data_IF_886870718471
#
_entry.id   IF_886870718471
#
_cell.length_a   1.000
_cell.length_b   1.000
_cell.length_c   1.000
_cell.angle_alpha   90.00
_cell.angle_beta   90.00
_cell.angle_gamma   90.00
#
_symmetry.space_group_name_H-M   'P 1'
#
loop_
_entity.id
_entity.type
_entity.pdbx_description
1 polymer ?
#
# COMPACT_ATOMS: atom_id res chain seq x y z
N UNK A 1 7.58 -3.39 7.15
CA UNK A 1 7.13 -4.65 6.08
C UNK A 1 7.33 -5.29 5.09
N UNK A 2 7.42 -6.52 4.69
CA UNK A 2 6.96 -6.96 3.20
C UNK A 2 5.19 -7.52 3.24
N UNK A 3 5.02 -7.22 2.30
CA UNK A 3 3.30 -7.52 1.88
C UNK A 3 3.54 -8.24 0.11
N UNK A 4 2.94 -9.54 0.36
CA UNK A 4 2.71 -10.02 -0.91
C UNK A 4 1.64 -9.89 -1.51
N UNK A 5 1.10 -8.91 -2.33
CA UNK A 5 0.08 -8.96 -2.69
C UNK A 5 -0.58 -7.31 -2.86
N UNK A 6 -0.03 -6.79 -3.88
CA UNK A 6 -1.10 -5.12 -3.79
C UNK A 6 -2.47 -5.27 -4.50
N UNK A 7 -3.11 -5.18 -3.38
CA UNK A 7 -5.01 -5.36 -3.56
C UNK A 7 -5.26 -4.42 -2.71
N UNK A 8 -6.82 -4.99 -3.13
CA UNK A 8 -7.77 -3.61 -2.44
C UNK A 8 -8.10 -3.90 -0.98
N UNK A 9 -8.01 -5.26 -0.23
CA UNK A 9 -8.17 -5.39 0.73
C UNK A 9 -6.97 -4.78 2.01
N UNK A 10 -5.37 -5.64 1.07
CA UNK A 10 -4.53 -4.45 1.69
C UNK A 10 -4.39 -3.26 1.96
N UNK A 11 -4.96 -3.09 1.50
CA UNK A 11 -4.71 -1.20 0.60
C UNK A 11 -5.60 -0.70 2.08
N UNK A 12 -6.95 -1.28 1.98
CA UNK A 12 -7.94 -1.07 2.78
C UNK A 12 -8.11 -1.46 4.31
N UNK A 13 -7.06 -2.48 4.46
CA UNK A 13 -7.12 -3.07 5.73
C UNK A 13 -5.68 -2.86 6.86
N UNK A 14 -4.74 -3.42 6.10
CA UNK A 14 -3.50 -3.51 6.85
C UNK A 14 -2.93 -2.50 6.73
N UNK A 15 -2.59 -1.78 5.25
CA UNK A 15 -2.21 -0.40 5.68
C UNK A 15 -2.74 0.58 6.02
N UNK A 16 -4.33 0.52 6.46
CA UNK A 16 -5.04 1.48 7.13
C UNK A 16 -4.57 1.49 8.75
N UNK A 17 -4.57 0.53 9.05
CA UNK A 17 -4.25 0.07 10.56
C UNK A 17 -2.94 0.43 10.47
N UNK A 18 -1.75 0.10 9.98
CA UNK A 18 -0.12 0.46 9.60
C UNK A 18 -0.64 2.10 9.57
N UNK A 19 -1.21 2.83 9.05
CA UNK A 19 -1.30 4.39 8.83
C UNK A 19 -1.61 4.91 9.80
N UNK A 20 -2.56 4.08 10.84
CA UNK A 20 -2.95 4.68 12.17
C UNK A 20 -2.23 4.68 13.54
N UNK A 21 -1.34 3.24 13.16
CA UNK A 21 0.09 3.04 14.04
C UNK A 21 0.80 4.21 13.88
N UNK A 22 1.44 4.21 12.51
CA UNK A 22 2.04 5.48 12.23
C UNK A 22 1.96 6.91 13.42
N UNK A 23 0.45 7.29 12.91
CA UNK A 23 0.35 8.58 13.09
C UNK A 23 0.02 8.64 14.79
N UNK A 24 -0.15 7.61 15.50
CA UNK A 24 -0.18 7.69 16.51
C UNK A 24 0.89 7.53 17.51
N UNK A 25 2.72 7.28 17.32
CA UNK A 25 3.69 6.66 17.39
C UNK A 25 4.81 7.46 16.60
N UNK A 26 5.63 7.51 17.61
CA UNK A 26 7.29 8.26 17.11
C UNK A 26 7.87 7.59 15.94
N UNK A 27 7.94 6.21 16.26
CA UNK A 27 8.32 5.05 15.42
C UNK A 27 7.38 4.56 14.58
N UNK A 28 7.62 4.44 12.98
CA UNK A 28 7.08 4.23 12.17
C UNK A 28 7.36 2.94 11.56
N UNK A 29 6.33 1.98 11.19
CA UNK A 29 6.56 0.55 10.48
C UNK A 29 6.30 1.11 8.72
N UNK A 30 7.05 1.07 7.85
CA UNK A 30 6.57 1.30 6.42
C UNK A 30 6.58 -0.21 6.13
N UNK A 31 5.15 -0.38 4.82
CA UNK A 31 5.54 -1.50 3.73
C UNK A 31 5.74 -1.69 2.18
N UNK A 32 6.40 -2.61 1.99
CA UNK A 32 7.30 -2.91 0.87
C UNK A 32 6.46 -3.44 0.27
N UNK A 33 5.37 -3.40 -0.67
CA UNK A 33 3.97 -3.87 -1.27
C UNK A 33 4.43 -4.66 -2.62
N UNK A 34 4.68 -5.86 -2.71
CA UNK A 34 4.62 -6.37 -3.98
C UNK A 34 3.55 -6.72 -4.90
N UNK A 35 3.41 -6.42 -5.97
CA UNK A 35 2.52 -6.88 -6.90
C UNK A 35 3.07 -8.46 -7.56
N UNK A 36 1.98 -9.50 -7.49
CA UNK A 36 2.84 -10.50 -7.93
C UNK A 36 2.37 -11.26 -9.30
N UNK A 37 1.23 -10.56 -10.04
CA UNK A 37 0.55 -10.76 -11.02
C UNK A 37 0.37 -9.47 -12.16
N UNK A 38 0.50 -8.76 -12.21
CA UNK A 38 0.34 -7.30 -12.76
C UNK A 38 1.39 -6.45 -12.57
N UNK A 39 1.79 -5.61 -13.54
CA UNK A 39 3.12 -4.11 -12.90
C UNK A 39 1.11 -3.02 -12.99
N UNK A 40 0.20 -3.42 -12.95
CA UNK A 40 -1.13 -2.03 -13.42
C UNK A 40 -0.84 -1.21 -12.12
N UNK A 41 -1.36 -2.29 -10.42
CA UNK A 41 -1.13 -1.54 -9.15
C UNK A 41 0.23 -0.49 -9.08
N UNK A 42 1.40 -0.95 -9.31
CA UNK A 42 2.69 -0.74 -8.88
C UNK A 42 3.04 0.58 -10.08
N UNK A 43 2.61 0.64 -11.15
CA UNK A 43 2.64 1.69 -11.69
C UNK A 43 1.65 2.99 -11.30
N UNK A 44 0.08 2.67 -10.47
CA UNK A 44 -0.96 3.37 -10.31
C UNK A 44 -0.21 4.29 -9.11
N UNK A 45 0.36 3.52 -7.98
CA UNK A 45 0.75 3.74 -7.16
C UNK A 45 2.23 4.91 -7.13
N UNK A 46 3.11 4.29 -7.97
CA UNK A 46 4.09 5.25 -8.09
C UNK A 46 3.91 6.63 -8.68
N UNK A 47 2.97 6.60 -9.65
CA UNK A 47 2.58 7.76 -9.72
C UNK A 47 1.99 8.90 -9.07
N UNK A 48 1.71 8.75 -7.71
CA UNK A 48 1.51 9.30 -6.69
C UNK A 48 2.71 8.92 -5.14
N UNK A 49 3.16 8.47 -5.31
CA UNK A 49 4.44 8.62 -4.48
C UNK A 49 4.42 7.37 -3.40
N UNK A 50 3.46 6.15 -3.83
CA UNK A 50 2.37 5.54 -3.31
C UNK A 50 1.23 6.01 -2.15
N UNK A 51 0.85 7.40 -2.36
CA UNK A 51 -0.22 7.76 -1.15
C UNK A 51 -1.15 7.41 -2.03
N UNK A 52 -2.42 7.22 -1.43
CA UNK A 52 -3.39 6.91 -1.81
C UNK A 52 -4.85 7.36 -0.60
N UNK A 53 -6.34 7.65 -1.28
CA UNK A 53 -7.40 7.84 -0.01
C UNK A 53 -8.32 6.46 0.20
N UNK A 54 -8.23 6.17 1.19
CA UNK A 54 -9.26 5.44 1.36
C UNK A 54 -10.45 6.20 2.19
N UNK A 55 -11.94 5.65 1.12
CA UNK A 55 -12.83 6.43 1.26
C UNK A 55 -13.87 5.37 2.43
N UNK A 56 -14.23 5.97 3.36
CA UNK A 56 -14.41 4.99 4.65
C UNK A 56 -15.95 5.40 4.44
N UNK A 57 -17.38 4.97 3.97
CA UNK A 57 -18.56 4.91 4.06
C UNK A 57 -19.45 3.90 4.97
N UNK A 58 -19.84 5.02 5.79
CA UNK A 58 -20.80 4.28 7.11
C UNK A 58 -22.15 4.80 6.72
N UNK A 59 -23.12 4.20 7.78
CA UNK A 59 -24.24 4.01 7.26
C UNK A 59 -24.79 5.65 7.59
N UNK A 60 -24.36 7.01 8.39
CA UNK A 60 -24.47 7.72 8.46
C UNK A 60 -23.84 8.96 8.49
N UNK A 61 -22.43 8.60 8.26
CA UNK A 61 -20.80 9.17 8.31
C UNK A 61 -20.33 8.83 7.05
N UNK A 62 -19.24 9.42 6.20
CA UNK A 62 -18.46 9.01 5.45
C UNK A 62 -17.13 10.01 6.03
N UNK A 63 -15.72 9.70 5.27
CA UNK A 63 -14.59 9.82 6.04
C UNK A 63 -13.44 9.84 4.79
N UNK A 64 -12.43 10.47 4.80
CA UNK A 64 -11.48 10.10 4.07
C UNK A 64 -10.03 10.12 5.04
N UNK A 65 -9.24 8.94 4.28
CA UNK A 65 -8.03 8.94 4.95
C UNK A 65 -6.62 8.96 3.93
N UNK A 66 -5.98 9.55 4.60
CA UNK A 66 -4.58 9.25 3.30
C UNK A 66 -3.66 8.32 4.17
N UNK A 67 -3.24 7.95 2.82
CA UNK A 67 -2.92 6.29 3.46
C UNK A 67 -0.92 6.89 3.12
N UNK A 68 -0.03 6.87 4.05
CA UNK A 68 1.08 7.14 3.70
C UNK A 68 2.07 5.91 3.99
N UNK A 69 1.51 4.50 4.67
CA UNK A 69 2.28 3.11 5.55
C UNK A 69 2.79 2.89 4.12
N UNK A 70 2.82 3.16 2.95
CA UNK A 70 3.43 2.27 2.09
C UNK A 70 4.43 3.07 1.21
N UNK A 71 5.85 2.28 1.71
CA UNK A 71 7.02 3.31 1.11
C UNK A 71 6.90 2.85 -0.43
N UNK A 72 7.17 1.78 -0.65
CA UNK A 72 7.40 1.25 -2.17
C UNK A 72 6.29 0.42 -2.88
N UNK A 73 6.11 0.52 -3.87
CA UNK A 73 5.36 -0.65 -4.44
C UNK A 73 6.34 -1.08 -5.86
N UNK A 74 6.05 -2.78 -5.70
CA UNK A 74 7.53 -3.42 -6.30
C UNK A 74 6.26 -4.33 -7.51
N UNK A 75 7.23 -4.76 -8.74
CA UNK A 75 6.51 -6.42 -8.90
C UNK A 75 7.52 -7.21 -9.59
N UNK A 76 6.81 -8.44 -9.56
CA UNK A 76 7.86 -9.29 -9.27
C UNK A 76 8.92 -9.84 -10.58
N UNK A 77 8.47 -9.38 -11.15
CA UNK A 77 9.32 -9.93 -12.62
C UNK A 77 9.85 -8.87 -13.42
N UNK A 78 9.41 -7.13 -12.63
CA UNK A 78 10.36 -6.34 -13.17
C UNK A 78 12.37 -6.82 -13.13
N UNK A 79 12.69 -7.07 -11.85
CA UNK A 79 14.25 -7.39 -11.60
C UNK A 79 14.68 -8.84 -11.65
N UNK A 80 13.87 -9.42 -11.57
CA UNK A 80 13.65 -11.17 -12.16
C UNK A 80 15.23 -11.39 -12.87
N UNK A 81 16.52 -11.35 -11.74
CA UNK A 81 17.39 -12.31 -12.71
C UNK A 81 17.53 -13.99 -13.02
N UNK A 82 17.39 -13.50 -14.17
CA UNK A 82 17.16 -15.39 -14.75
C UNK A 82 18.76 -15.66 -14.82
N UNK A 83 18.82 -16.41 -13.84
CA UNK A 83 19.88 -17.58 -13.56
C UNK A 83 20.06 -18.56 -14.85
N UNK A 84 20.51 -18.44 -15.68
CA UNK A 84 20.94 -19.54 -16.48
C UNK A 84 21.91 -20.54 -15.97
#
# INVERSE_FOLDING_TARGET
MVHLGLGAFFKEHLAFYMNAYNNLNEDTCLIEAVSLKTNTSKKKMQKQDNLYTVHLNGSQTSSHELISSVKNSLYLNEDRKIYN
#
